data_IF_389755124017
#
_entry.id   IF_389755124017
#
_cell.length_a   1.000
_cell.length_b   1.000
_cell.length_c   1.000
_cell.angle_alpha   90.00
_cell.angle_beta   90.00
_cell.angle_gamma   90.00
#
_symmetry.space_group_name_H-M   'P 1'
#
loop_
_entity.id
_entity.type
_entity.pdbx_description
1 polymer ?
#
# COMPACT_ATOMS: atom_id res chain seq x y z
N UNK A 1 8.19 -25.27 -0.70
CA UNK A 1 6.84 -25.76 -0.96
C UNK A 1 6.05 -24.56 -1.38
N UNK A 2 5.70 -24.63 -2.43
CA UNK A 2 4.32 -24.15 -2.99
C UNK A 2 3.04 -24.08 -2.62
N UNK A 3 2.94 -23.60 -1.60
CA UNK A 3 1.65 -23.61 -0.96
C UNK A 3 0.64 -23.37 -1.70
N UNK A 4 -0.52 -24.10 -2.04
CA UNK A 4 -1.43 -23.99 -2.97
C UNK A 4 -2.36 -23.28 -1.95
N UNK A 5 -3.12 -22.14 -2.73
CA UNK A 5 -4.29 -21.38 -2.15
C UNK A 5 -5.16 -21.56 -2.30
N UNK A 6 -5.44 -22.10 -1.48
CA UNK A 6 -7.15 -22.84 -1.50
C UNK A 6 -8.27 -21.87 -1.67
N UNK A 7 -9.30 -22.45 -3.06
CA UNK A 7 -10.51 -21.34 -3.22
C UNK A 7 -10.83 -20.63 -1.68
N UNK A 8 -10.86 -21.60 -0.47
CA UNK A 8 -11.71 -20.91 0.64
C UNK A 8 -10.66 -19.37 1.03
N UNK A 9 -9.75 -19.26 0.59
CA UNK A 9 -8.19 -18.75 0.77
C UNK A 9 -8.97 -16.81 0.00
N UNK A 10 -9.93 -17.04 -1.48
CA UNK A 10 -9.66 -16.08 -2.35
C UNK A 10 -10.64 -15.46 -1.40
N UNK A 11 -11.43 -15.04 -0.80
CA UNK A 11 -12.17 -13.73 -0.21
C UNK A 11 -11.07 -12.89 0.55
N UNK A 12 -10.45 -13.41 1.04
CA UNK A 12 -9.49 -12.52 2.19
C UNK A 12 -8.20 -12.07 1.03
N UNK A 13 -7.76 -12.63 0.14
CA UNK A 13 -7.02 -12.33 -0.71
C UNK A 13 -7.71 -11.24 -1.78
N UNK A 14 -9.00 -10.87 -1.74
CA UNK A 14 -9.94 -9.87 -2.98
C UNK A 14 -9.81 -8.75 -1.78
N UNK A 15 -10.02 -8.88 -0.65
CA UNK A 15 -9.93 -8.06 -0.06
C UNK A 15 -8.76 -7.65 0.49
N UNK A 16 -7.53 -8.04 1.03
CA UNK A 16 -6.27 -7.74 0.36
C UNK A 16 -5.94 -6.91 -1.06
N UNK A 17 -6.33 -7.49 -1.82
CA UNK A 17 -6.10 -6.69 -3.04
C UNK A 17 -6.93 -5.61 -2.85
N UNK A 18 -8.29 -5.30 -2.53
CA UNK A 18 -8.86 -3.92 -2.74
C UNK A 18 -8.50 -2.84 -1.62
N UNK A 19 -7.67 -3.65 -0.16
CA UNK A 19 -7.25 -2.66 0.36
C UNK A 19 -5.87 -1.92 -0.17
N UNK A 20 -4.96 -2.76 -0.89
CA UNK A 20 -3.99 -2.56 -1.47
C UNK A 20 -4.07 -1.19 -2.71
N UNK A 21 -5.39 -1.11 -3.22
CA UNK A 21 -5.70 -0.50 -4.30
C UNK A 21 -6.57 1.00 -3.74
N UNK A 22 -6.78 0.67 -2.65
CA UNK A 22 -6.83 1.80 -1.67
C UNK A 22 -5.82 2.89 -1.25
N UNK A 23 -4.86 2.07 -0.74
CA UNK A 23 -3.94 2.50 -0.60
C UNK A 23 -3.11 3.00 -1.71
N UNK A 24 -3.42 2.52 -2.65
CA UNK A 24 -2.89 3.68 -3.94
C UNK A 24 -4.11 4.80 -4.52
N UNK A 25 -4.92 4.64 -4.17
CA UNK A 25 -5.68 5.32 -4.39
C UNK A 25 -5.26 6.64 -3.27
N UNK A 26 -5.41 6.45 -2.49
CA UNK A 26 -5.35 7.33 -1.46
C UNK A 26 -3.84 8.37 -1.50
N UNK A 27 -2.61 7.41 -1.73
CA UNK A 27 -1.32 8.18 -2.08
C UNK A 27 -1.49 9.08 -3.36
N UNK A 28 -2.19 8.96 -4.30
CA UNK A 28 -2.53 9.77 -5.83
C UNK A 28 -3.26 10.50 -5.55
N UNK A 29 -4.18 10.63 -4.36
CA UNK A 29 -4.98 11.79 -4.19
C UNK A 29 -4.44 12.61 -3.58
N UNK A 30 -3.29 12.47 -2.53
CA UNK A 30 -2.16 12.93 -2.16
C UNK A 30 -1.51 13.99 -3.04
N UNK A 31 -0.71 12.85 -3.94
CA UNK A 31 0.07 13.85 -5.07
C UNK A 31 -1.09 14.47 -6.03
N UNK A 32 -1.74 14.65 -6.09
CA UNK A 32 -3.09 15.17 -6.89
C UNK A 32 -3.24 16.47 -6.13
N UNK A 33 -3.28 16.48 -4.74
CA UNK A 33 -4.06 17.71 -3.91
C UNK A 33 -3.33 17.96 -3.13
N UNK A 34 -2.03 17.37 -2.61
CA UNK A 34 -0.90 17.73 -1.57
C UNK A 34 -1.52 17.97 -0.19
N UNK A 35 -2.83 16.89 -0.18
CA UNK A 35 -3.88 17.52 1.36
C UNK A 35 -3.10 16.09 2.32
N UNK A 36 -2.53 16.23 3.19
CA UNK A 36 -1.55 15.29 3.74
C UNK A 36 -2.69 14.41 4.90
N UNK A 37 -4.61 14.63 4.70
CA UNK A 37 -5.73 13.81 5.08
C UNK A 37 -5.51 12.73 4.09
N UNK A 38 -5.15 13.05 3.06
CA UNK A 38 -4.81 11.56 2.04
C UNK A 38 -3.52 10.77 2.67
N UNK A 39 -2.87 11.14 2.63
CA UNK A 39 -1.44 10.37 3.64
C UNK A 39 -2.00 9.71 4.28
N UNK A 40 -1.82 10.56 5.41
CA UNK A 40 -3.07 9.94 7.28
C UNK A 40 -3.44 8.78 6.32
N UNK A 41 -4.52 8.36 5.52
CA UNK A 41 -5.74 7.95 4.90
C UNK A 41 -5.06 6.62 4.80
N UNK A 42 -3.55 6.85 3.99
CA UNK A 42 -3.09 5.23 3.28
C UNK A 42 -2.37 4.90 4.33
N UNK A 43 -1.95 5.72 5.09
CA UNK A 43 -1.63 4.82 6.46
C UNK A 43 -2.28 4.07 7.02
N UNK A 44 -3.57 4.82 7.42
CA UNK A 44 -4.56 3.82 8.34
C UNK A 44 -5.02 3.03 7.37
N UNK A 45 -5.48 3.04 6.21
CA UNK A 45 -5.63 1.91 5.08
C UNK A 45 -4.92 0.72 5.22
N UNK A 46 -3.17 1.17 5.21
CA UNK A 46 -2.16 0.21 5.45
C UNK A 46 -2.01 -0.49 6.45
N UNK A 47 -2.22 0.40 7.69
CA UNK A 47 -2.06 -0.61 9.03
C UNK A 47 -3.84 -1.42 9.18
N UNK A 48 -4.63 -1.10 8.50
CA UNK A 48 -5.47 -2.21 8.63
C UNK A 48 -5.35 -3.30 7.77
N UNK A 49 -4.51 -3.40 6.31
CA UNK A 49 -4.10 -4.47 5.77
C UNK A 49 -3.46 -5.51 6.42
N UNK A 50 -2.45 -4.78 7.65
CA UNK A 50 -1.85 -5.71 7.93
C UNK A 50 -1.91 -6.61 8.72
N UNK A 51 -3.32 -6.29 9.54
CA UNK A 51 -4.06 -7.32 10.39
C UNK A 51 -5.02 -8.75 9.38
N UNK A 52 -4.86 -8.67 7.94
CA UNK A 52 -5.40 -9.72 6.88
C UNK A 52 -4.07 -10.56 7.03
N UNK A 53 -4.51 -12.25 7.32
CA UNK A 53 -3.79 -13.27 7.46
C UNK A 53 -3.03 -13.43 6.03
N UNK A 54 -3.05 -12.90 4.91
CA UNK A 54 -1.99 -13.11 3.74
C UNK A 54 -1.10 -12.12 4.01
N UNK A 55 -1.24 -10.92 4.39
CA UNK A 55 -0.68 -10.05 4.54
C UNK A 55 0.72 -10.05 4.75
N UNK A 56 1.34 -11.14 5.73
CA UNK A 56 3.09 -11.74 5.77
C UNK A 56 3.80 -11.90 4.77
N UNK A 57 2.69 -13.01 4.19
CA UNK A 57 3.17 -13.77 2.82
C UNK A 57 3.24 -12.67 1.15
N UNK A 58 2.64 -11.83 1.59
CA UNK A 58 3.38 -10.64 0.44
C UNK A 58 4.84 -9.86 0.16
N UNK A 59 5.07 -10.83 -0.86
CA UNK A 59 6.21 -10.18 -1.63
C UNK A 59 6.42 -8.83 -1.95
N UNK A 60 7.44 -8.37 -0.87
CA UNK A 60 7.77 -6.77 -1.31
C UNK A 60 6.71 -5.92 -0.03
N UNK A 61 6.52 -6.29 0.84
CA UNK A 61 5.79 -6.30 2.01
C UNK A 61 6.68 -4.94 2.35
N UNK A 62 7.66 -5.60 2.89
CA UNK A 62 8.42 -4.76 4.07
C UNK A 62 8.77 -3.44 3.53
N UNK A 63 9.37 -3.36 1.99
CA UNK A 63 9.08 -2.16 1.43
C UNK A 63 7.99 -1.20 1.41
N UNK A 64 7.08 -1.95 0.88
CA UNK A 64 6.12 -0.83 1.28
C UNK A 64 5.80 -0.54 2.72
N UNK A 65 5.81 -1.34 3.38
CA UNK A 65 5.80 -0.95 4.74
C UNK A 65 6.79 0.31 5.72
N UNK A 66 8.06 -0.17 5.27
CA UNK A 66 9.26 0.79 5.31
C UNK A 66 8.92 2.34 4.71
N UNK A 67 8.43 2.33 3.05
CA UNK A 67 8.33 3.41 2.09
C UNK A 67 6.86 4.64 3.19
N UNK A 68 6.03 3.85 3.62
CA UNK A 68 4.53 3.90 4.32
C UNK A 68 4.73 4.93 5.78
N UNK A 69 5.88 4.02 6.55
CA UNK A 69 6.39 4.85 7.57
C UNK A 69 7.25 5.57 7.51
N UNK A 70 8.36 5.59 7.01
CA UNK A 70 8.98 6.77 6.83
C UNK A 70 8.13 8.28 6.14
N UNK A 71 7.39 7.69 5.46
CA UNK A 71 6.24 9.18 5.06
C UNK A 71 5.48 9.45 6.24
N UNK A 72 4.93 8.69 6.97
CA UNK A 72 3.96 9.16 8.13
C UNK A 72 5.00 10.00 9.30
N UNK A 73 6.44 9.07 9.24
CA UNK A 73 7.39 10.29 10.22
C UNK A 73 7.65 11.29 9.86
N UNK A 74 7.47 11.66 8.69
CA UNK A 74 8.07 12.81 8.42
C UNK A 74 6.94 13.62 8.42
N UNK A 75 5.37 13.38 7.96
CA UNK A 75 4.40 14.20 8.35
C UNK A 75 4.38 14.22 9.93
N UNK A 76 4.49 13.36 10.95
CA UNK A 76 4.29 13.75 12.78
C UNK A 76 5.16 14.44 12.47
N UNK A 77 6.84 14.71 12.14
CA UNK A 77 7.83 15.97 12.57
C UNK A 77 7.56 17.15 11.97
N UNK A 78 6.78 17.07 10.65
CA UNK A 78 6.64 18.64 9.83
C UNK A 78 5.14 18.88 9.78
N UNK A 79 4.10 18.10 9.47
CA UNK A 79 2.75 18.48 9.13
C UNK A 79 2.91 18.97 8.29
N UNK A 80 2.25 20.11 7.73
CA UNK A 80 1.94 20.63 6.66
C UNK A 80 2.80 22.11 6.38
N UNK A 81 3.80 21.80 7.44
CA UNK A 81 4.85 23.23 7.71
C UNK A 81 6.37 22.56 6.92
N UNK A 82 6.68 21.50 5.97
CA UNK A 82 7.17 21.44 5.46
C UNK A 82 7.70 21.98 4.91
N UNK A 83 9.27 22.33 4.33
CA UNK A 83 9.62 23.30 3.11
C UNK A 83 9.60 22.23 1.87
N UNK A 84 9.69 23.28 1.21
CA UNK A 84 9.60 22.74 -0.18
C UNK A 84 10.76 21.40 -0.76
N UNK A 85 12.03 21.64 -0.40
CA UNK A 85 12.63 20.79 -0.24
C UNK A 85 12.04 19.20 0.17
N UNK A 86 11.96 19.23 1.76
CA UNK A 86 11.59 17.97 2.45
C UNK A 86 9.93 18.00 1.59
N UNK A 87 9.23 18.46 1.71
CA UNK A 87 8.45 18.62 0.63
C UNK A 87 8.34 17.72 -0.85
N UNK A 88 9.31 18.09 -1.37
CA UNK A 88 9.21 17.65 -2.86
C UNK A 88 9.96 15.81 -2.91
N UNK A 89 10.87 15.73 -1.80
CA UNK A 89 11.20 14.46 -1.63
C UNK A 89 10.20 13.58 -1.02
N UNK A 90 9.45 14.12 -0.32
CA UNK A 90 8.13 13.54 0.24
C UNK A 90 7.54 13.06 -1.11
N UNK A 91 7.22 13.77 -1.95
CA UNK A 91 6.42 13.31 -3.50
C UNK A 91 7.00 12.62 -3.96
N UNK A 92 8.08 12.66 -4.27
CA UNK A 92 9.15 11.47 -4.88
C UNK A 92 9.19 10.08 -4.00
N UNK A 93 9.34 9.70 -2.57
CA UNK A 93 8.86 9.04 -2.17
C UNK A 93 7.19 8.35 -2.10
N UNK A 94 6.56 9.13 -2.43
CA UNK A 94 5.11 8.89 -2.62
C UNK A 94 4.53 8.13 -3.77
N UNK A 95 5.67 8.74 -4.78
CA UNK A 95 5.44 8.02 -6.16
C UNK A 95 6.10 6.66 -6.33
N UNK A 96 7.21 6.79 -5.79
CA UNK A 96 7.96 5.30 -5.43
C UNK A 96 6.75 4.25 -4.33
N UNK A 97 6.36 4.60 -3.48
CA UNK A 97 4.90 3.75 -2.87
C UNK A 97 4.28 3.46 -3.47
N UNK A 98 3.84 4.04 -4.39
CA UNK A 98 2.51 4.10 -5.45
C UNK A 98 3.08 2.58 -6.69
N UNK A 99 4.48 3.07 -6.85
CA UNK A 99 4.61 1.74 -7.96
C UNK A 99 4.61 0.79 -7.32
N UNK A 100 5.13 0.78 -5.79
CA UNK A 100 5.73 -0.76 -4.92
C UNK A 100 3.98 -1.41 -4.69
N UNK A 101 3.20 -0.68 -4.45
CA UNK A 101 2.11 -0.85 -3.86
C UNK A 101 1.15 -1.75 -4.95
N UNK A 102 1.37 -1.07 -6.44
CA UNK A 102 0.75 -1.42 -7.72
C UNK A 102 1.34 -2.92 -8.24
N UNK A 103 2.55 -3.34 -7.77
CA UNK A 103 3.34 -4.37 -8.06
C UNK A 103 2.65 -5.36 -7.47
N UNK A 104 2.96 -5.48 -6.21
CA UNK A 104 2.30 -6.28 -5.21
C UNK A 104 0.66 -6.68 -5.30
N UNK A 105 -0.32 -5.55 -5.47
CA UNK A 105 -1.44 -5.54 -6.29
C UNK A 105 -1.70 -6.35 -7.55
N UNK A 106 -1.08 -6.14 -8.12
CA UNK A 106 -0.68 -6.89 -9.85
C UNK A 106 -0.76 -8.49 -9.46
N UNK A 107 0.82 -8.76 -8.38
CA UNK A 107 1.06 -9.70 -8.04
C UNK A 107 -0.09 -10.51 -7.68
N UNK A 108 -1.11 -9.92 -7.11
CA UNK A 108 -2.04 -11.14 -6.24
C UNK A 108 -3.39 -10.86 -6.91
N UNK A 109 -3.35 -10.14 -8.11
CA UNK A 109 -4.53 -10.28 -9.40
C UNK A 109 -3.86 -11.55 -10.16
N UNK A 110 -2.51 -11.44 -10.12
CA UNK A 110 -2.10 -12.53 -10.81
C UNK A 110 -2.78 -14.06 -10.32
N UNK A 111 -2.37 -14.53 -8.91
CA UNK A 111 -2.69 -15.41 -7.92
C UNK A 111 -4.49 -15.18 -7.95
N UNK A 112 -5.11 -14.24 -8.00
CA UNK A 112 -6.66 -14.36 -7.95
C UNK A 112 -7.48 -15.09 -9.06
N UNK A 113 -6.89 -14.87 -10.12
CA UNK A 113 -7.28 -15.24 -11.81
C UNK A 113 -7.08 -16.38 -11.85
N UNK A 114 -5.65 -16.88 -11.49
CA UNK A 114 -5.43 -18.29 -11.42
C UNK A 114 -6.47 -19.12 -10.52
N UNK A 115 -6.60 -18.98 -9.20
CA UNK A 115 -7.45 -19.59 -8.19
C UNK A 115 -8.93 -19.66 -8.75
N UNK A 116 -9.37 -18.91 -9.95
CA UNK A 116 -10.85 -18.98 -10.88
C UNK A 116 -10.84 -20.02 -11.99
N UNK A 117 -9.58 -20.34 -12.29
CA UNK A 117 -9.41 -21.73 -13.24
C UNK A 117 -9.00 -23.21 -12.76
N UNK A 118 -9.36 -23.39 -11.35
CA UNK A 118 -8.73 -24.69 -11.00
C UNK A 118 -10.23 -24.48 -9.86
#
# INVERSE_FOLDING_TARGET
MSHELSPKERPELIELHEGLRSVVKALRSFLDTEDYVFLKKAVELHQKLMGNKHYQGLSGRLDLENNLRAMNQVYLAYGDKTDDFVHGRLLDQVVYTIVRANIISTGLEFKLKRMRKG
#
